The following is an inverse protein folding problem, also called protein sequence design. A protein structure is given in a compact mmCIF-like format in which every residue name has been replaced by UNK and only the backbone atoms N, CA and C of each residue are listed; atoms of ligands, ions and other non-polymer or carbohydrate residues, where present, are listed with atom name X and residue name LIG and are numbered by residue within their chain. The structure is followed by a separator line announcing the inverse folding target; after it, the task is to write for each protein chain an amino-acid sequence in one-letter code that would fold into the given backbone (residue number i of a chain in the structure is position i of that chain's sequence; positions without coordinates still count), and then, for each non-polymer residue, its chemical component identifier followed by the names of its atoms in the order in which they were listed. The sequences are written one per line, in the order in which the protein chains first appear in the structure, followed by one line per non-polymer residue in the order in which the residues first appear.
data_IF_942157680111
#
_entry.id   IF_942157680111
#
_cell.length_a   1.000
_cell.length_b   1.000
_cell.length_c   1.000
_cell.angle_alpha   90.00
_cell.angle_beta   90.00
_cell.angle_gamma   90.00
#
_symmetry.space_group_name_H-M   'P 1'
#
loop_
_entity.id
_entity.type
_entity.pdbx_description
1 polymer ?
#
# COMPACT_ATOMS: atom_id res chain seq x y z
N UNK A 1 16.95 -7.55 -27.17
CA UNK A 1 17.96 -6.49 -26.38
C UNK A 1 18.06 -6.33 -25.01
N UNK A 2 17.38 -5.29 -24.91
CA UNK A 2 17.06 -4.27 -23.70
C UNK A 2 16.00 -5.06 -22.66
N UNK A 3 15.05 -5.71 -23.05
CA UNK A 3 14.27 -7.14 -22.09
C UNK A 3 15.18 -8.02 -21.59
N UNK A 4 15.95 -9.02 -22.41
CA UNK A 4 16.55 -10.07 -21.91
C UNK A 4 18.09 -9.44 -20.49
N UNK A 5 18.24 -8.58 -21.33
CA UNK A 5 19.15 -7.72 -19.49
C UNK A 5 18.66 -7.52 -18.74
N UNK A 6 18.04 -7.07 -19.10
CA UNK A 6 16.92 -6.31 -17.69
C UNK A 6 16.37 -7.99 -16.88
N UNK A 7 16.07 -8.53 -17.42
CA UNK A 7 15.50 -9.94 -16.81
C UNK A 7 16.49 -10.74 -16.30
N UNK A 8 17.93 -10.92 -17.04
CA UNK A 8 19.22 -11.22 -16.79
C UNK A 8 19.62 -10.56 -14.88
N UNK A 9 19.56 -9.24 -15.48
CA UNK A 9 19.69 -8.87 -13.97
C UNK A 9 18.55 -9.06 -12.92
N UNK A 10 17.46 -9.51 -12.75
CA UNK A 10 16.60 -9.87 -12.04
C UNK A 10 16.77 -11.28 -11.72
N UNK A 11 17.36 -12.06 -12.40
CA UNK A 11 17.87 -13.38 -12.01
C UNK A 11 18.81 -13.63 -11.27
N UNK A 12 19.88 -12.70 -11.14
CA UNK A 12 21.28 -12.26 -10.72
C UNK A 12 20.89 -11.99 -9.07
N UNK A 13 19.72 -10.66 -8.78
CA UNK A 13 19.00 -10.48 -7.75
C UNK A 13 17.74 -11.40 -7.06
N UNK A 14 17.92 -12.74 -7.84
CA UNK A 14 16.21 -13.22 -7.38
C UNK A 14 16.38 -13.95 -5.90
N UNK A 15 15.75 -13.73 -4.83
CA UNK A 15 16.29 -14.37 -3.56
C UNK A 15 15.35 -15.87 -3.74
N UNK A 16 16.55 -16.70 -4.12
CA UNK A 16 16.25 -18.16 -4.85
C UNK A 16 15.85 -18.77 -3.07
N UNK A 17 16.43 -18.92 -2.31
CA UNK A 17 16.44 -19.30 -0.93
C UNK A 17 14.72 -19.09 -0.70
N UNK A 18 14.18 -17.77 -0.72
CA UNK A 18 12.63 -17.66 -0.53
C UNK A 18 11.94 -18.27 -1.42
N UNK A 19 12.03 -18.26 -3.03
CA UNK A 19 11.18 -18.95 -3.91
C UNK A 19 11.57 -20.37 -3.72
N UNK A 20 12.19 -21.13 -3.12
CA UNK A 20 12.44 -22.33 -2.51
C UNK A 20 11.65 -22.68 -1.40
N UNK A 21 11.25 -22.25 0.01
CA UNK A 21 10.30 -21.89 0.92
C UNK A 21 9.22 -21.71 0.53
N UNK A 22 8.95 -20.74 -0.31
CA UNK A 22 7.44 -20.72 -0.88
C UNK A 22 6.99 -21.79 -1.65
N UNK A 23 7.61 -22.76 -2.95
CA UNK A 23 7.82 -23.53 -3.60
C UNK A 23 7.62 -24.58 -2.58
N UNK A 24 8.38 -24.68 -1.45
CA UNK A 24 7.81 -25.88 -0.79
C UNK A 24 6.25 -25.81 0.53
N UNK A 25 6.29 -24.53 0.39
CA UNK A 25 4.90 -24.57 1.25
C UNK A 25 3.73 -24.80 0.12
N UNK A 26 3.99 -24.35 -1.25
CA UNK A 26 3.10 -24.82 -1.82
C UNK A 26 2.70 -26.32 -2.43
N UNK A 27 4.03 -26.84 -2.34
CA UNK A 27 3.95 -28.20 -2.09
C UNK A 27 3.69 -29.47 -1.14
N UNK A 28 3.80 -28.34 -0.13
CA UNK A 28 3.26 -29.20 1.22
C UNK A 28 1.58 -28.94 1.70
N UNK A 29 0.65 -27.83 0.51
CA UNK A 29 -0.52 -27.67 -0.03
C UNK A 29 -1.01 -28.17 -0.84
N UNK A 30 -0.57 -28.81 -1.90
CA UNK A 30 -0.68 -29.04 -3.13
C UNK A 30 -0.73 -30.66 -3.34
N UNK A 31 -0.96 -31.71 -4.06
CA UNK A 31 -0.34 -32.77 -4.43
C UNK A 31 1.07 -32.81 -5.23
N UNK A 32 1.24 -31.40 -5.75
CA UNK A 32 2.52 -30.92 -6.35
C UNK A 32 4.17 -31.39 -6.08
N UNK A 33 5.17 -31.73 -6.74
CA UNK A 33 5.97 -32.14 -6.08
C UNK A 33 7.30 -30.55 -6.43
N UNK A 34 8.02 -30.05 -5.25
CA UNK A 34 8.41 -28.98 -5.11
C UNK A 34 8.81 -28.30 -6.48
N UNK A 35 9.94 -29.26 -7.01
CA UNK A 35 10.54 -28.97 -8.24
C UNK A 35 9.70 -28.40 -9.98
N UNK A 36 8.49 -29.38 -9.41
CA UNK A 36 7.30 -29.28 -10.56
C UNK A 36 7.25 -27.24 -9.82
N UNK A 37 6.65 -26.72 -8.96
CA UNK A 37 6.25 -25.85 -8.61
C UNK A 37 7.72 -24.65 -8.99
N UNK A 38 8.57 -25.07 -8.83
CA UNK A 38 9.75 -24.37 -8.98
C UNK A 38 10.10 -24.22 -10.73
N UNK A 39 9.58 -25.19 -11.20
CA UNK A 39 9.76 -24.65 -13.25
C UNK A 39 8.77 -24.02 -13.54
N UNK A 40 7.91 -24.17 -13.02
CA UNK A 40 5.99 -23.65 -13.08
C UNK A 40 6.56 -21.85 -12.57
N UNK A 41 6.88 -21.34 -11.81
CA UNK A 41 7.12 -20.09 -11.11
C UNK A 41 7.92 -19.41 -12.34
N UNK A 42 9.56 -20.05 -12.82
CA UNK A 42 10.22 -19.42 -13.41
C UNK A 42 9.37 -19.24 -14.92
N UNK A 43 8.49 -19.83 -15.29
CA UNK A 43 7.65 -20.64 -16.75
C UNK A 43 6.75 -19.43 -16.47
N UNK A 44 6.19 -18.65 -15.24
CA UNK A 44 5.50 -18.01 -15.37
C UNK A 44 5.88 -15.93 -15.27
N UNK A 45 7.44 -16.08 -14.60
CA UNK A 45 8.21 -15.18 -15.02
C UNK A 45 8.47 -14.69 -16.11
N UNK A 46 8.79 -15.86 -16.81
CA UNK A 46 9.05 -15.61 -18.27
C UNK A 46 7.75 -15.13 -18.74
N UNK A 47 6.71 -15.80 -18.88
CA UNK A 47 5.38 -15.44 -19.38
C UNK A 47 4.38 -14.38 -19.72
N UNK A 48 4.33 -14.31 -17.63
CA UNK A 48 3.13 -13.53 -17.60
C UNK A 48 3.75 -12.53 -16.57
N UNK A 49 5.43 -12.24 -16.43
CA UNK A 49 5.86 -11.43 -15.18
C UNK A 49 5.65 -11.34 -14.44
N UNK A 50 5.32 -13.07 -13.45
CA UNK A 50 4.61 -13.18 -12.57
C UNK A 50 6.08 -13.55 -11.47
N UNK A 51 6.60 -12.09 -10.36
CA UNK A 51 7.24 -13.38 -9.30
C UNK A 51 6.94 -14.21 -8.62
N UNK A 52 7.59 -14.93 -7.52
CA UNK A 52 7.35 -16.34 -7.04
C UNK A 52 6.25 -15.89 -5.83
N UNK A 53 5.99 -14.23 -5.35
CA UNK A 53 5.61 -13.30 -4.54
C UNK A 53 3.49 -13.51 -4.74
N UNK A 54 3.90 -12.93 -6.21
CA UNK A 54 2.76 -12.62 -7.36
C UNK A 54 1.89 -14.31 -7.54
N UNK A 55 3.15 -15.24 -7.56
CA UNK A 55 2.68 -16.34 -8.07
C UNK A 55 1.64 -17.40 -7.07
N UNK A 56 2.47 -16.92 -6.00
CA UNK A 56 1.64 -17.78 -4.51
C UNK A 56 0.48 -16.83 -3.71
N UNK A 57 0.28 -15.63 -4.38
CA UNK A 57 -0.78 -14.49 -3.61
C UNK A 57 -1.85 -15.11 -4.06
N UNK A 58 -1.36 -14.84 -5.62
CA UNK A 58 -2.79 -15.49 -6.38
C UNK A 58 -3.15 -16.82 -6.81
N UNK A 59 -2.24 -17.50 -6.27
CA UNK A 59 -2.28 -19.37 -6.51
C UNK A 59 -2.14 -19.42 -7.92
N UNK A 60 -1.27 -19.13 -8.54
CA UNK A 60 -1.09 -19.65 -9.91
C UNK A 60 -0.86 -20.71 -10.13
N UNK A 61 -0.80 -21.92 -8.88
CA UNK A 61 -0.70 -22.85 -8.82
C UNK A 61 -1.79 -23.98 -9.52
N UNK A 62 -2.74 -23.01 -9.32
CA UNK A 62 -4.40 -23.69 -9.35
C UNK A 62 -5.41 -22.91 -10.43
N UNK A 63 -4.62 -22.09 -11.33
CA UNK A 63 -4.80 -21.63 -12.67
C UNK A 63 -4.09 -22.40 -14.02
N UNK A 64 -5.16 -22.68 -15.19
CA UNK A 64 -4.87 -22.58 -16.38
C UNK A 64 -3.69 -21.56 -17.04
N UNK A 65 -3.76 -21.52 -18.08
CA UNK A 65 -2.83 -20.68 -18.90
C UNK A 65 -3.65 -19.40 -19.04
N UNK A 66 -4.82 -19.81 -19.69
CA UNK A 66 -5.61 -18.66 -20.25
C UNK A 66 -6.28 -17.82 -18.88
N UNK A 67 -6.06 -18.43 -17.86
CA UNK A 67 -6.84 -17.64 -16.59
C UNK A 67 -5.54 -16.86 -16.17
N UNK A 68 -4.57 -17.12 -15.95
CA UNK A 68 -2.92 -16.84 -15.75
C UNK A 68 -2.86 -15.70 -16.28
N UNK A 69 -3.30 -15.97 -17.58
CA UNK A 69 -2.93 -14.33 -18.84
C UNK A 69 -3.81 -13.01 -18.39
N UNK A 70 -4.93 -13.46 -17.66
CA UNK A 70 -5.64 -12.46 -17.20
C UNK A 70 -5.04 -11.11 -15.60
N UNK A 71 -4.35 -11.95 -14.80
CA UNK A 71 -4.10 -11.33 -13.99
C UNK A 71 -2.58 -10.71 -14.27
N UNK A 72 -2.91 -9.10 -13.20
CA UNK A 72 -1.53 -8.20 -13.50
C UNK A 72 -0.96 -8.56 -12.55
N UNK A 73 0.90 -8.50 -12.79
CA UNK A 73 1.71 -9.30 -11.77
C UNK A 73 2.54 -7.64 -11.39
N UNK A 74 3.59 -7.79 -10.59
CA UNK A 74 4.32 -7.27 -10.07
C UNK A 74 5.27 -6.49 -11.51
N UNK A 75 5.68 -7.48 -12.06
CA UNK A 75 6.56 -7.16 -13.37
C UNK A 75 5.28 -6.37 -14.22
N UNK A 76 4.33 -6.44 -14.58
CA UNK A 76 3.28 -5.45 -15.05
C UNK A 76 3.40 -4.11 -14.48
N UNK A 77 2.99 -4.61 -13.53
CA UNK A 77 3.14 -2.98 -12.64
C UNK A 77 4.22 -2.36 -12.89
N UNK A 78 5.74 -2.30 -12.26
CA UNK A 78 6.60 -2.13 -12.92
C UNK A 78 6.55 -1.60 -14.21
N UNK A 79 6.38 -2.28 -15.29
CA UNK A 79 6.29 -1.86 -16.56
C UNK A 79 5.88 -0.78 -16.75
N UNK A 80 4.57 -0.13 -16.51
CA UNK A 80 4.06 0.67 -16.56
C UNK A 80 4.37 1.74 -15.42
N UNK A 81 5.01 1.40 -14.37
CA UNK A 81 5.91 3.17 -14.09
C UNK A 81 6.83 3.43 -14.41
N UNK A 82 7.72 2.05 -15.27
CA UNK A 82 8.70 2.71 -15.89
C UNK A 82 8.65 3.31 -16.92
N UNK A 83 7.12 2.97 -17.94
CA UNK A 83 6.93 3.55 -19.30
C UNK A 83 6.35 4.76 -18.81
N UNK A 84 5.25 5.07 -18.10
CA UNK A 84 5.21 6.32 -17.59
C UNK A 84 5.14 7.46 -16.01
N UNK A 85 5.61 7.16 -14.83
CA UNK A 85 6.09 7.84 -13.84
C UNK A 85 7.65 8.45 -14.22
N UNK A 86 7.39 9.25 -14.38
CA UNK A 86 9.00 10.08 -14.88
C UNK A 86 9.92 10.24 -13.70
N UNK A 87 11.20 10.01 -13.65
CA UNK A 87 12.06 9.69 -12.79
C UNK A 87 12.35 11.36 -11.90
N UNK A 88 12.42 12.33 -12.31
CA UNK A 88 12.62 13.62 -12.32
C UNK A 88 11.82 13.98 -11.23
N UNK A 89 10.14 13.46 -11.19
CA UNK A 89 9.04 13.97 -10.38
C UNK A 89 9.15 13.01 -9.37
N UNK A 90 9.30 12.04 -8.90
CA UNK A 90 9.70 11.07 -8.06
C UNK A 90 9.90 11.65 -6.68
N UNK A 91 10.67 12.29 -6.50
CA UNK A 91 11.12 13.14 -4.88
C UNK A 91 9.71 13.87 -4.17
N UNK A 92 8.93 14.20 -5.28
CA UNK A 92 7.54 14.77 -4.56
C UNK A 92 6.85 13.62 -3.93
N UNK A 93 6.90 12.50 -4.13
CA UNK A 93 6.56 11.11 -3.48
C UNK A 93 7.35 10.44 -2.60
N UNK A 94 8.48 10.67 -2.83
CA UNK A 94 9.22 9.82 -1.77
C UNK A 94 9.97 10.75 -0.61
N UNK A 95 10.09 11.78 -0.88
CA UNK A 95 10.31 12.88 0.25
C UNK A 95 8.98 13.22 1.08
N UNK A 96 8.73 12.74 2.00
CA UNK A 96 8.11 13.04 2.82
C UNK A 96 7.37 14.68 3.21
N UNK A 97 8.34 15.08 3.41
CA UNK A 97 7.86 16.91 3.78
C UNK A 97 7.82 17.28 2.41
N UNK A 98 8.39 16.72 1.27
CA UNK A 98 7.66 17.75 -0.08
C UNK A 98 6.58 17.14 -0.27
N UNK A 99 5.98 15.50 -0.12
CA UNK A 99 4.63 15.19 -0.39
C UNK A 99 4.04 15.82 0.04
N UNK A 100 4.19 16.31 1.81
CA UNK A 100 3.06 16.90 2.83
C UNK A 100 2.93 18.19 2.24
N UNK A 101 4.14 19.28 1.80
CA UNK A 101 3.54 20.24 0.86
C UNK A 101 2.99 20.46 -0.08
N UNK A 102 2.68 19.37 -0.61
CA UNK A 102 2.16 19.36 -2.23
C UNK A 102 0.53 18.98 -1.74
N UNK A 103 0.37 18.30 -0.92
CA UNK A 103 -0.81 17.93 -1.03
C UNK A 103 -1.20 18.29 0.24
N UNK A 104 -0.66 19.11 1.33
CA UNK A 104 -1.47 19.84 2.34
C UNK A 104 -2.35 19.74 2.84
N UNK A 105 -2.92 20.58 1.69
CA UNK A 105 -4.64 20.57 1.96
C UNK A 105 -5.48 19.39 2.42
N UNK A 106 -4.83 18.19 1.80
CA UNK A 106 -5.71 16.56 2.08
C UNK A 106 -4.94 15.73 3.12
N UNK A 107 -4.09 16.11 3.55
CA UNK A 107 -3.17 15.36 4.68
C UNK A 107 -4.24 15.07 5.69
N UNK A 108 -5.63 16.17 6.05
CA UNK A 108 -6.05 15.69 7.03
C UNK A 108 -5.31 15.57 8.44
N UNK A 109 -4.12 16.57 8.92
CA UNK A 109 -3.12 16.65 10.36
C UNK A 109 -2.15 17.25 9.72
N UNK A 110 -1.82 17.80 11.31
CA UNK A 110 -0.68 19.02 11.28
C UNK A 110 0.36 17.81 10.90
N UNK A 111 1.05 18.77 10.25
CA UNK A 111 2.88 18.20 10.08
C UNK A 111 3.92 19.37 10.36
N UNK A 112 5.12 18.91 10.63
CA UNK A 112 6.37 19.93 11.02
C UNK A 112 7.68 19.19 10.16
N UNK A 113 8.49 19.87 9.41
CA UNK A 113 9.66 19.58 8.57
C UNK A 113 10.54 20.23 9.32
N UNK A 114 11.78 19.39 10.34
CA UNK A 114 12.88 19.90 11.49
C UNK A 114 14.15 20.19 10.42
N UNK A 115 14.12 20.04 9.23
CA UNK A 115 15.15 20.66 8.59
C UNK A 115 15.13 22.25 8.88
N UNK A 116 13.81 22.89 8.47
CA UNK A 116 13.26 23.99 8.59
C UNK A 116 12.69 24.70 9.78
N UNK A 117 11.98 23.97 10.49
CA UNK A 117 11.20 24.15 11.81
C UNK A 117 12.46 24.43 12.70
N UNK A 118 12.69 25.26 13.95
CA UNK A 118 13.04 25.62 14.48
C UNK A 118 12.57 24.75 16.59
N UNK A 119 13.19 25.01 17.12
CA UNK A 119 12.88 24.19 18.29
C UNK A 119 12.20 24.47 18.96
N UNK A 120 11.64 25.97 19.42
CA UNK A 120 10.28 26.93 19.74
C UNK A 120 9.19 26.36 18.48
N UNK A 121 9.27 26.02 17.40
CA UNK A 121 8.04 25.62 16.66
C UNK A 121 7.69 23.73 17.15
N UNK A 122 8.55 23.25 16.88
CA UNK A 122 8.34 21.92 17.82
C UNK A 122 7.72 21.74 19.09
N UNK A 123 8.47 22.62 20.04
CA UNK A 123 8.06 22.82 21.32
C UNK A 123 6.69 22.80 20.97
N UNK A 124 5.95 24.16 20.47
CA UNK A 124 4.79 24.25 20.41
C UNK A 124 3.75 23.50 19.62
N UNK A 125 4.22 22.39 18.94
CA UNK A 125 3.69 21.51 18.16
C UNK A 125 3.21 20.51 19.09
N UNK A 126 4.26 19.68 19.85
CA UNK A 126 4.27 18.92 20.86
C UNK A 126 2.97 19.01 21.79
N UNK A 127 3.05 20.59 22.29
CA UNK A 127 2.16 21.01 22.90
C UNK A 127 0.59 20.83 22.53
N UNK A 128 0.44 20.89 20.77
CA UNK A 128 -1.04 21.38 20.66
C UNK A 128 -1.24 19.74 20.04
N UNK A 129 -0.38 18.92 19.93
CA UNK A 129 -1.17 17.66 19.73
C UNK A 129 -0.16 16.71 19.89
N UNK A 130 -0.75 15.63 20.72
CA UNK A 130 -0.80 14.22 21.60
C UNK A 130 -1.43 13.29 21.05
N UNK A 131 -1.15 12.27 20.78
CA UNK A 131 0.78 11.91 20.71
C UNK A 131 0.84 11.97 18.74
N UNK A 132 2.11 12.49 18.97
CA UNK A 132 3.18 12.53 17.74
C UNK A 132 3.64 11.36 17.01
N UNK A 133 3.80 11.50 15.98
CA UNK A 133 4.34 10.56 15.22
C UNK A 133 5.88 11.03 14.54
N UNK A 134 7.08 10.65 14.47
CA UNK A 134 8.52 11.09 14.03
C UNK A 134 8.71 9.94 12.98
N UNK A 135 9.13 10.68 11.54
CA UNK A 135 9.61 9.93 10.73
C UNK A 135 11.16 10.18 10.16
N UNK A 136 11.91 9.05 9.92
CA UNK A 136 13.20 9.40 8.80
C UNK A 136 12.46 9.55 7.40
N UNK A 137 12.85 10.42 6.56
CA UNK A 137 12.45 11.17 5.70
C UNK A 137 12.14 9.96 4.05
N UNK A 138 13.88 9.64 4.12
CA UNK A 138 13.47 9.16 3.15
C UNK A 138 13.77 7.03 3.02
N UNK A 139 13.19 6.70 4.26
CA UNK A 139 12.73 5.66 4.89
C UNK A 139 11.72 4.76 4.29
N UNK A 140 11.69 3.49 3.94
CA UNK A 140 10.50 2.69 3.46
C UNK A 140 10.12 2.15 4.48
N UNK A 141 8.71 1.28 4.07
CA UNK A 141 8.49 0.06 5.33
C UNK A 141 8.35 0.73 6.17
N UNK A 142 8.30 1.75 6.69
CA UNK A 142 8.13 2.46 8.15
C UNK A 142 9.17 1.83 9.10
N UNK A 143 10.40 2.04 8.88
CA UNK A 143 11.67 2.23 9.26
C UNK A 143 11.52 3.73 9.52
N UNK A 144 12.42 3.47 11.08
CA UNK A 144 12.53 4.77 11.99
C UNK A 144 11.58 5.89 12.29
N UNK A 145 10.55 4.84 12.19
CA UNK A 145 9.07 5.80 12.86
C UNK A 145 8.69 5.66 14.01
N UNK A 146 8.91 6.41 14.75
CA UNK A 146 8.69 6.44 16.24
C UNK A 146 7.51 7.00 16.97
N UNK A 147 6.76 6.97 18.03
CA UNK A 147 5.38 7.28 18.47
C UNK A 147 5.91 7.97 19.66
N UNK A 148 5.78 9.03 20.27
CA UNK A 148 5.54 10.18 21.38
C UNK A 148 4.26 10.47 21.78
N UNK A 149 3.93 10.31 23.06
CA UNK A 149 3.16 10.93 23.74
C UNK A 149 3.46 12.54 24.53
N UNK A 150 2.78 13.30 24.08
CA UNK A 150 3.39 14.62 24.65
C UNK A 150 3.46 14.78 25.93
N UNK A 151 2.28 14.49 26.92
CA UNK A 151 1.86 14.29 28.31
C UNK A 151 3.30 13.38 29.11
N UNK A 152 3.55 12.59 28.38
CA UNK A 152 4.62 11.55 29.01
C UNK A 152 6.63 12.55 28.78
N UNK A 153 6.09 13.48 27.94
CA UNK A 153 7.45 14.49 27.69
C UNK A 153 7.67 15.15 28.67
N UNK A 154 9.06 14.98 29.53
CA UNK A 154 9.98 15.85 30.37
C UNK A 154 10.43 16.74 30.06
N UNK A 155 11.09 16.49 28.74
CA UNK A 155 11.78 17.70 27.68
C UNK A 155 12.07 17.22 26.13
N UNK A 156 10.66 18.81 26.05
CA UNK A 156 10.52 18.86 24.42
C UNK A 156 11.82 18.74 23.38
N UNK A 157 12.66 19.93 24.25
CA UNK A 157 13.97 20.40 23.64
C UNK A 157 15.52 19.46 23.76
N UNK A 158 15.32 18.44 24.39
CA UNK A 158 15.87 17.17 24.67
C UNK A 158 15.50 16.44 23.41
N UNK A 159 14.25 15.57 23.21
CA UNK A 159 13.58 15.37 21.85
C UNK A 159 14.32 15.74 20.93
N UNK A 160 13.87 17.01 20.51
CA UNK A 160 14.21 17.91 19.48
C UNK A 160 15.38 17.56 19.09
N UNK A 161 16.34 17.89 19.71
CA UNK A 161 18.04 17.26 19.80
C UNK A 161 18.49 16.17 19.22
N UNK A 162 17.38 15.14 19.99
CA UNK A 162 17.47 13.61 19.57
C UNK A 162 16.79 13.57 18.27
N UNK A 163 15.83 14.48 17.88
CA UNK A 163 15.18 13.66 16.22
C UNK A 163 15.87 14.43 15.87
N UNK A 164 16.37 15.27 15.53
CA UNK A 164 17.68 15.45 14.60
C UNK A 164 18.81 14.90 14.49
N UNK A 165 19.73 14.48 15.80
CA UNK A 165 20.58 13.80 15.65
C UNK A 165 20.82 12.25 14.67
N UNK A 166 18.95 11.76 15.12
CA UNK A 166 18.88 10.37 14.32
C UNK A 166 17.90 10.88 12.98
N UNK A 167 18.08 11.90 12.16
CA UNK A 167 17.76 12.35 11.24
C UNK A 167 15.71 12.10 10.85
N UNK A 168 15.26 12.16 12.00
CA UNK A 168 13.80 12.24 11.84
C UNK A 168 13.38 13.66 12.39
N UNK A 169 13.48 13.50 10.82
CA UNK A 169 12.80 15.24 10.19
C UNK A 169 11.46 15.35 10.10
N UNK A 170 10.83 14.34 9.93
CA UNK A 170 9.33 14.57 9.84
C UNK A 170 8.13 14.35 11.10
N UNK A 171 7.78 15.56 11.39
CA UNK A 171 6.91 15.30 12.74
C UNK A 171 5.34 15.25 12.17
N UNK A 172 4.85 14.53 12.67
CA UNK A 172 2.90 14.59 12.42
C UNK A 172 2.29 14.45 13.08
N UNK A 173 0.54 14.84 13.65
CA UNK A 173 0.57 14.81 14.66
C UNK A 173 -0.67 13.65 14.03
N UNK A 174 -1.27 13.00 14.85
CA UNK A 174 -2.32 11.60 14.61
C UNK A 174 -3.78 11.55 13.87
N UNK A 175 -3.93 10.97 12.61
CA UNK A 175 -5.20 11.07 12.35
C UNK A 175 -6.19 10.50 13.33
N UNK A 176 -7.51 10.95 13.57
CA UNK A 176 -8.71 10.56 14.02
C UNK A 176 -9.32 9.64 13.18
N UNK A 177 -9.41 8.75 13.26
CA UNK A 177 -9.79 7.80 12.32
C UNK A 177 -12.00 8.09 12.80
N UNK A 178 -12.17 7.68 11.55
CA UNK A 178 -13.52 7.86 11.26
C UNK A 178 -14.37 6.47 12.28
N UNK A 179 -15.34 6.59 13.07
CA UNK A 179 -15.99 5.61 14.12
C UNK A 179 -16.70 3.91 13.19
N UNK A 180 -16.58 3.95 12.27
CA UNK A 180 -17.13 2.76 11.42
C UNK A 180 -15.39 2.49 10.69
N UNK A 181 -14.37 2.75 10.60
CA UNK A 181 -13.36 2.49 10.14
C UNK A 181 -12.71 1.84 11.56
N UNK A 182 -12.63 2.73 12.55
CA UNK A 182 -11.82 1.91 13.77
C UNK A 182 -12.91 1.11 14.64
N UNK A 183 -14.09 0.58 14.34
CA UNK A 183 -15.01 -0.57 14.40
C UNK A 183 -14.00 -1.71 13.91
N UNK A 184 -13.54 -1.56 12.91
CA UNK A 184 -12.19 -2.68 11.86
C UNK A 184 -11.38 -2.86 13.18
N UNK A 185 -10.48 -1.60 13.22
CA UNK A 185 -9.34 -2.01 14.60
C UNK A 185 -8.88 -0.92 14.89
N UNK A 186 -9.25 -0.51 16.12
CA UNK A 186 -8.93 0.56 16.78
C UNK A 186 -7.33 1.13 17.03
N UNK A 187 -6.87 -0.18 17.18
CA UNK A 187 -5.60 -0.09 17.62
C UNK A 187 -4.34 0.58 16.55
N UNK A 188 -4.82 0.66 14.93
CA UNK A 188 -4.48 1.18 13.94
C UNK A 188 -4.99 1.91 12.79
N UNK A 189 -4.52 3.37 11.90
CA UNK A 189 -5.26 3.57 10.91
C UNK A 189 -5.37 2.96 10.09
N UNK A 190 -6.90 2.03 9.97
CA UNK A 190 -7.09 1.49 8.70
C UNK A 190 -7.36 2.54 7.70
N UNK A 191 -6.86 1.42 6.19
CA UNK A 191 -6.69 2.56 5.13
C UNK A 191 -7.09 2.07 4.04
N UNK A 192 -7.04 2.78 3.09
CA UNK A 192 -7.57 2.43 1.54
C UNK A 192 -6.03 2.45 0.86
N UNK A 193 -5.66 1.57 -0.19
CA UNK A 193 -4.86 1.16 -0.93
C UNK A 193 -5.80 1.48 -2.12
N UNK A 194 -5.46 3.00 -2.83
CA UNK A 194 -6.67 3.45 -4.04
C UNK A 194 -5.57 3.19 -5.22
N UNK A 195 -5.40 2.24 -6.21
CA UNK A 195 -4.54 2.62 -7.24
C UNK A 195 -5.25 3.32 -8.58
N UNK A 196 -4.41 4.46 -9.06
CA UNK A 196 -5.16 5.23 -9.91
C UNK A 196 -3.98 5.47 -11.01
N UNK A 197 -4.54 5.44 -12.06
CA UNK A 197 -4.30 5.60 -13.16
C UNK A 197 -4.70 7.69 -14.07
N UNK A 198 -3.66 8.36 -13.84
CA UNK A 198 -4.37 9.45 -14.85
C UNK A 198 -3.82 9.64 -16.38
N UNK A 199 -4.72 9.89 -16.92
CA UNK A 199 -4.70 9.54 -18.98
C UNK A 199 -4.07 10.60 -19.39
N UNK A 200 -4.47 11.79 -18.51
CA UNK A 200 -4.32 13.44 -19.01
C UNK A 200 -5.50 13.74 -19.38
N UNK A 201 -6.24 13.47 -19.13
CA UNK A 201 -7.70 14.35 -19.00
C UNK A 201 -9.06 13.04 -17.93
N UNK A 202 -8.54 12.30 -17.17
CA UNK A 202 -9.91 11.64 -16.25
C UNK A 202 -8.48 10.54 -15.49
N UNK A 203 -8.87 10.70 -14.18
CA UNK A 203 -8.41 9.99 -13.36
C UNK A 203 -9.11 8.67 -12.86
N UNK A 204 -8.41 7.75 -13.37
CA UNK A 204 -8.91 6.36 -13.26
C UNK A 204 -8.57 5.29 -12.22
N UNK A 205 -9.86 4.70 -11.32
CA UNK A 205 -9.73 4.12 -10.19
C UNK A 205 -9.33 2.38 -11.13
N UNK A 206 -7.98 2.40 -10.63
CA UNK A 206 -7.42 0.63 -11.20
C UNK A 206 -7.76 -0.32 -10.37
N UNK A 207 -7.65 -0.21 -8.71
CA UNK A 207 -8.27 -0.73 -7.75
C UNK A 207 -8.28 -0.07 -6.69
N UNK A 208 -9.65 -1.10 -5.64
CA UNK A 208 -9.39 -0.33 -4.56
C UNK A 208 -9.91 -1.30 -3.64
N UNK A 209 -8.49 -1.25 -2.38
CA UNK A 209 -8.56 -2.28 -1.56
C UNK A 209 -8.91 -1.66 -0.01
N UNK A 210 -9.61 -2.28 0.71
CA UNK A 210 -8.98 -1.87 2.41
C UNK A 210 -8.20 -2.33 3.24
N UNK A 211 -7.31 -1.90 4.10
CA UNK A 211 -6.32 -2.37 4.32
C UNK A 211 -6.82 -2.15 6.22
N UNK A 212 -6.52 -3.32 6.78
CA UNK A 212 -7.04 -3.23 8.34
C UNK A 212 -5.67 -3.61 8.98
N UNK A 213 -5.32 -2.77 10.17
CA UNK A 213 -4.99 -3.56 11.14
C UNK A 213 -5.11 -5.09 12.06
N UNK A 214 -4.24 -5.58 12.25
CA UNK A 214 -4.46 -6.86 12.89
C UNK A 214 -3.75 -6.82 14.31
N UNK A 215 -4.02 -5.57 15.65
CA UNK A 215 -3.38 -6.18 16.46
C UNK A 215 -2.04 -5.11 16.60
N UNK A 216 -1.59 -4.62 15.67
CA UNK A 216 -0.39 -3.62 15.38
C UNK A 216 -0.80 -2.42 15.12
N UNK A 217 0.26 -1.40 15.36
CA UNK A 217 -0.14 -0.01 15.56
C UNK A 217 -0.28 0.56 13.74
N UNK A 218 -0.08 -0.45 12.66
CA UNK A 218 0.01 -0.08 11.23
C UNK A 218 -0.83 -1.64 11.07
N UNK A 219 -1.58 -0.67 9.59
CA UNK A 219 -2.48 -1.86 9.29
C UNK A 219 -1.55 -2.68 7.62
N UNK A 220 -0.30 -2.30 7.56
CA UNK A 220 -0.01 -2.83 6.95
C UNK A 220 0.52 -4.39 6.26
N UNK A 221 0.02 -4.51 5.42
CA UNK A 221 0.34 -6.19 4.86
C UNK A 221 1.50 -7.10 5.25
N UNK A 222 2.81 -6.56 4.78
CA UNK A 222 3.87 -7.03 5.42
C UNK A 222 3.94 -7.05 6.98
N UNK A 223 3.67 -6.32 7.65
CA UNK A 223 3.80 -6.05 8.97
C UNK A 223 2.33 -6.97 10.10
N UNK A 224 1.81 -7.69 9.53
CA UNK A 224 0.85 -8.33 9.61
C UNK A 224 -0.68 -7.97 9.91
N UNK A 225 -1.01 -6.95 9.13
CA UNK A 225 -2.12 -6.42 8.83
C UNK A 225 -2.82 -7.41 7.48
N UNK A 226 -4.17 -6.79 7.12
CA UNK A 226 -4.92 -8.10 6.63
C UNK A 226 -5.69 -6.75 5.42
N UNK A 227 -5.71 -7.53 4.23
CA UNK A 227 -6.79 -6.54 2.91
C UNK A 227 -7.36 -7.68 2.45
N UNK A 228 -8.61 -6.69 2.08
CA UNK A 228 -9.52 -7.13 0.97
C UNK A 228 -9.98 -6.06 -0.22
N UNK A 229 -9.99 -6.76 -1.21
CA UNK A 229 -10.51 -5.49 -2.09
C UNK A 229 -11.86 -4.72 -1.54
N UNK A 230 -12.13 -3.56 -2.54
CA UNK A 230 -13.35 -2.90 -2.77
C UNK A 230 -14.15 -3.41 -3.69
N UNK A 231 -15.61 -3.08 -4.27
CA UNK A 231 -16.10 -2.70 -5.14
C UNK A 231 -16.23 -0.94 -5.31
N UNK A 232 -15.45 -0.63 -6.56
CA UNK A 232 -14.70 0.76 -6.35
C UNK A 232 -15.84 1.78 -6.80
N UNK A 233 -17.08 1.43 -7.18
CA UNK A 233 -18.33 2.61 -7.37
C UNK A 233 -18.52 2.54 -6.30
N UNK A 234 -19.15 1.57 -4.56
CA UNK A 234 -19.80 1.72 -3.82
C UNK A 234 -18.89 1.48 -2.66
N UNK A 235 -17.46 1.27 -2.82
CA UNK A 235 -16.94 1.27 -1.57
C UNK A 235 -17.32 0.09 -0.49
N UNK A 236 -17.75 -1.06 -1.11
CA UNK A 236 -18.45 -2.45 0.09
C UNK A 236 -16.99 -3.58 -0.76
N UNK A 237 -16.95 -3.83 0.84
CA UNK A 237 -16.20 -5.04 0.59
C UNK A 237 -16.91 -6.23 0.51
N UNK A 238 -17.15 -6.93 -0.74
CA UNK A 238 -17.48 -7.94 -1.03
C UNK A 238 -17.11 -9.53 -0.29
N UNK A 239 -15.74 -9.56 0.05
CA UNK A 239 -15.28 -10.54 0.24
C UNK A 239 -14.00 -10.28 1.41
N UNK A 240 -14.10 -11.54 2.04
CA UNK A 240 -13.22 -11.67 3.03
C UNK A 240 -12.04 -10.78 2.79
N UNK A 241 -10.81 -10.74 3.79
CA UNK A 241 -9.75 -10.24 3.97
C UNK A 241 -8.79 -11.30 3.80
N UNK A 242 -6.99 -11.28 3.74
CA UNK A 242 -6.83 -12.01 4.29
C UNK A 242 -5.24 -11.48 4.40
N UNK A 243 -4.52 -12.14 5.13
CA UNK A 243 -3.10 -11.50 6.04
C UNK A 243 -1.93 -12.47 4.69
N UNK A 244 -0.62 -11.92 5.56
CA UNK A 244 0.78 -13.06 4.65
C UNK A 244 0.70 -14.02 4.08
N UNK A 245 -0.23 -14.70 5.55
CA UNK A 245 0.32 -16.26 6.09
C UNK A 245 -1.17 -16.95 5.05
N UNK A 246 -1.76 -16.30 4.31
CA UNK A 246 -2.85 -17.07 3.96
C UNK A 246 -3.87 -17.33 4.62
N UNK A 247 -3.52 -16.58 5.84
CA UNK A 247 -5.37 -16.70 6.60
C UNK A 247 -6.39 -15.74 5.98
N UNK A 248 -7.30 -16.49 6.24
CA UNK A 248 -9.07 -15.51 5.67
C UNK A 248 -9.90 -15.19 6.52
N UNK A 249 -10.47 -14.27 6.56
CA UNK A 249 -10.86 -13.91 7.49
C UNK A 249 -12.70 -13.19 7.12
N UNK A 250 -13.26 -13.57 7.41
CA UNK A 250 -15.34 -12.72 7.20
C UNK A 250 -15.44 -11.61 7.78
N UNK A 251 -14.62 -12.30 9.08
CA UNK A 251 -15.33 -11.33 10.07
C UNK A 251 -13.22 -10.89 10.89
N UNK A 252 -13.80 -9.60 11.42
CA UNK A 252 -12.22 -9.24 11.84
C UNK A 252 -11.98 -9.91 13.42
N UNK A 253 -10.74 -10.94 13.50
CA UNK A 253 -10.41 -11.15 14.37
C UNK A 253 -10.86 -11.10 16.14
N UNK A 254 -10.42 -9.44 16.01
CA UNK A 254 -10.42 -8.93 17.18
C UNK A 254 -11.42 -8.16 17.88
N UNK A 255 -11.74 -7.49 16.79
CA UNK A 255 -13.14 -6.47 17.12
C UNK A 255 -14.20 -7.13 16.84
N UNK A 256 -14.42 -7.93 15.84
CA UNK A 256 -15.66 -9.07 15.63
C UNK A 256 -16.74 -8.41 14.44
N UNK A 257 -16.04 -7.23 14.01
CA UNK A 257 -16.74 -6.76 13.13
C UNK A 257 -16.66 -7.26 11.69
N UNK A 258 -17.35 -7.72 11.24
CA UNK A 258 -17.96 -8.08 9.33
C UNK A 258 -17.35 -7.89 8.70
N UNK A 259 -16.27 -8.31 7.77
CA UNK A 259 -15.64 -7.55 6.66
C UNK A 259 -16.13 -7.79 5.57
N UNK A 260 -16.81 -8.76 4.79
CA UNK A 260 -17.69 -9.17 3.77
C UNK A 260 -18.98 -7.81 4.03
N UNK A 261 -19.39 -7.02 3.05
CA UNK A 261 -20.56 -5.95 3.48
C UNK A 261 -20.16 -5.10 4.24
N UNK A 262 -19.09 -4.57 4.57
CA UNK A 262 -18.28 -3.72 5.27
C UNK A 262 -18.31 -2.11 4.30
N UNK A 263 -19.34 -1.26 4.35
CA UNK A 263 -19.74 0.20 3.67
C UNK A 263 -18.13 0.80 4.21
N UNK A 264 -16.76 1.47 3.35
CA UNK A 264 -16.53 2.55 3.67
C UNK A 264 -16.59 3.60 3.92
N UNK A 265 -17.01 4.55 4.89
CA UNK A 265 -17.51 5.54 5.24
C UNK A 265 -16.58 7.06 4.50
N UNK A 266 -17.65 7.92 4.00
CA UNK A 266 -17.32 8.80 2.85
C UNK A 266 -16.80 8.41 1.33
N UNK A 267 -16.93 7.23 1.31
CA UNK A 267 -16.30 6.52 -0.03
C UNK A 267 -16.52 7.53 -1.25
N UNK A 268 -17.61 8.50 -1.27
CA UNK A 268 -17.62 9.30 -2.57
C UNK A 268 -16.92 10.53 -2.54
N UNK A 269 -16.53 10.79 -1.45
CA UNK A 269 -15.95 12.04 -0.82
C UNK A 269 -14.03 11.97 -1.29
N UNK A 270 -13.83 10.15 -1.00
CA UNK A 270 -12.50 9.77 -1.58
C UNK A 270 -11.96 9.89 -2.83
N UNK A 271 -13.38 9.08 -3.66
CA UNK A 271 -12.92 9.25 -5.36
C UNK A 271 -12.81 10.85 -5.79
N UNK A 272 -14.04 11.65 -5.24
CA UNK A 272 -13.83 13.23 -5.48
C UNK A 272 -12.39 13.56 -5.18
N UNK A 273 -11.81 13.31 -4.13
CA UNK A 273 -10.74 13.69 -3.30
C UNK A 273 -9.51 13.13 -4.15
N UNK A 274 -9.95 11.97 -4.90
CA UNK A 274 -8.60 11.30 -5.31
C UNK A 274 -8.58 11.50 -7.06
N UNK A 275 -9.74 12.13 -7.51
CA UNK A 275 -9.48 12.75 -9.19
C UNK A 275 -8.60 14.36 -9.15
N UNK A 276 -9.38 15.08 -8.13
CA UNK A 276 -8.40 15.99 -7.52
C UNK A 276 -7.16 15.89 -7.33
N UNK A 277 -6.60 15.03 -6.56
CA UNK A 277 -5.05 15.23 -6.26
C UNK A 277 -4.16 13.81 -6.94
N UNK A 278 -4.70 13.19 -7.64
CA UNK A 278 -4.19 12.63 -9.05
C UNK A 278 -4.16 13.34 -10.09
N UNK A 279 -4.31 14.62 -10.52
CA UNK A 279 -3.83 15.72 -11.30
C UNK A 279 -3.03 16.62 -10.89
N UNK A 280 -2.10 16.74 -9.44
CA UNK A 280 -1.78 17.88 -9.01
C UNK A 280 0.12 17.28 -10.00
N UNK A 281 -0.09 16.09 -10.21
CA UNK A 281 1.56 15.80 -10.68
C UNK A 281 1.51 14.92 -11.87
N UNK A 282 1.10 15.48 -13.10
CA UNK A 282 0.55 14.82 -14.16
C UNK A 282 1.69 13.69 -14.51
N UNK A 283 3.29 13.76 -14.48
CA UNK A 283 4.40 13.51 -14.81
C UNK A 283 4.46 12.17 -14.21
N UNK A 284 3.89 11.97 -12.94
CA UNK A 284 3.46 10.44 -12.10
C UNK A 284 2.10 10.12 -12.21
N UNK A 285 1.41 10.01 -13.26
CA UNK A 285 0.43 9.26 -13.40
C UNK A 285 -0.13 8.28 -13.29
N UNK A 286 0.61 7.02 -12.45
CA UNK A 286 0.00 5.53 -12.14
C UNK A 286 0.73 5.79 -10.89
N UNK A 287 -0.17 5.79 -9.44
CA UNK A 287 -0.26 6.45 -8.30
C UNK A 287 -0.80 5.18 -7.52
N UNK A 288 -0.52 4.35 -6.36
CA UNK A 288 -1.18 3.96 -5.29
C UNK A 288 -1.77 5.01 -4.17
N UNK A 289 -2.60 5.47 -3.51
CA UNK A 289 -2.78 6.33 -2.81
C UNK A 289 -3.41 5.85 -1.49
N UNK A 290 -2.67 5.67 -0.28
CA UNK A 290 -2.92 5.08 0.63
C UNK A 290 -4.15 6.51 1.56
N UNK A 291 -4.84 6.36 1.73
CA UNK A 291 -6.12 7.30 1.95
C UNK A 291 -7.03 6.83 3.73
N UNK A 292 -6.46 7.48 4.90
CA UNK A 292 -7.34 7.22 6.03
C UNK A 292 -9.09 7.81 5.98
N UNK A 293 -9.54 7.42 6.21
CA UNK A 293 -10.66 8.36 6.85
C UNK A 293 -10.57 8.50 8.26
N UNK A 294 -10.85 10.08 7.93
CA UNK A 294 -10.71 10.94 9.32
C UNK A 294 -12.36 11.19 10.01
N UNK A 295 -12.50 11.78 10.77
CA UNK A 295 -13.49 12.15 11.80
C UNK A 295 -14.00 13.60 10.80
N UNK A 296 -12.97 14.35 10.06
CA UNK A 296 -13.66 15.44 9.10
C UNK A 296 -13.09 15.05 7.69
N UNK A 297 -12.89 13.81 6.77
CA UNK A 297 -12.87 13.60 5.71
C UNK A 297 -11.70 12.61 5.28
N UNK A 298 -11.95 12.41 4.13
CA UNK A 298 -10.66 11.66 3.82
C UNK A 298 -9.44 12.77 3.84
N UNK A 299 -8.27 12.14 4.26
CA UNK A 299 -7.04 12.33 4.29
C UNK A 299 -5.58 11.38 3.94
N UNK A 300 -5.02 12.18 3.02
CA UNK A 300 -3.84 11.46 2.38
C UNK A 300 -3.14 10.95 3.42
N UNK A 301 -2.39 9.91 3.35
CA UNK A 301 -1.17 9.19 4.03
C UNK A 301 0.02 9.81 3.53
N UNK A 302 0.09 8.61 2.05
CA UNK A 302 1.15 8.90 1.08
C UNK A 302 0.63 8.39 -0.29
N UNK A 303 1.53 8.84 -1.58
CA UNK A 303 1.51 8.43 -2.64
C UNK A 303 2.24 7.70 -3.39
N UNK A 304 2.16 6.67 -3.40
CA UNK A 304 3.08 5.21 -4.08
C UNK A 304 3.52 5.38 -5.38
N UNK A 305 4.38 6.34 -6.10
CA UNK A 305 4.47 5.67 -7.22
C UNK A 305 5.15 4.77 -8.32
N UNK A 306 5.52 4.02 -7.02
CA UNK A 306 5.86 2.40 -7.20
C UNK A 306 5.05 1.74 -6.74
N UNK A 307 3.54 1.80 -6.75
CA UNK A 307 3.34 0.68 -6.16
C UNK A 307 2.74 -0.50 -6.90
N UNK A 308 2.80 -1.43 -6.25
CA UNK A 308 2.38 -3.08 -6.78
C UNK A 308 0.78 -3.08 -6.72
N UNK A 309 0.45 -4.37 -6.78
CA UNK A 309 -0.58 -4.84 -6.95
C UNK A 309 -1.15 -5.85 -6.11
N UNK A 310 -2.74 -5.30 -6.28
CA UNK A 310 -3.96 -6.11 -4.99
C UNK A 310 -4.77 -6.89 -5.96
N UNK A 311 -4.97 -8.28 -5.85
CA UNK A 311 -5.85 -8.85 -6.07
C UNK A 311 -6.34 -9.91 -5.30
N UNK A 312 -7.55 -10.51 -5.08
CA UNK A 312 -8.09 -11.05 -4.24
C UNK A 312 -7.86 -12.60 -4.65
N UNK A 313 -7.46 -13.80 -3.35
CA UNK A 313 -7.35 -15.11 -4.01
C UNK A 313 -8.67 -15.48 -4.78
N UNK A 314 -8.01 -16.48 -5.17
CA UNK A 314 -9.02 -17.68 -6.39
C UNK A 314 -10.00 -18.16 -5.09
N UNK A 315 -9.16 -18.61 -4.52
CA UNK A 315 -9.52 -19.63 -3.05
C UNK A 315 -10.69 -18.64 -2.19
N UNK A 316 -10.62 -17.48 -2.33
CA UNK A 316 -11.36 -16.56 -1.10
C UNK A 316 -12.76 -16.14 -1.95
N UNK A 317 -12.63 -15.62 -3.58
CA UNK A 317 -13.60 -15.66 -4.40
C UNK A 317 -14.61 -16.89 -5.26
N UNK A 318 -13.51 -17.48 -5.36
CA UNK A 318 -13.96 -18.25 -6.56
C UNK A 318 -13.33 -17.56 -7.76
N UNK A 319 -13.09 -16.92 -8.18
CA UNK A 319 -12.90 -15.67 -9.29
C UNK A 319 -11.55 -16.83 -9.72
N UNK A 320 -11.49 -16.87 -11.12
CA UNK A 320 -10.10 -17.30 -11.57
C UNK A 320 -9.68 -16.16 -12.18
N UNK A 321 -10.05 -14.76 -12.31
CA UNK A 321 -9.59 -14.25 -14.02
C UNK A 321 -8.98 -12.87 -13.19
N UNK A 322 -8.32 -12.37 -13.08
CA UNK A 322 -7.41 -11.22 -12.59
C UNK A 322 -7.55 -9.48 -13.65
N UNK A 323 -7.03 -8.77 -12.74
CA UNK A 323 -7.39 -7.16 -13.48
C UNK A 323 -6.42 -7.14 -14.93
N UNK A 324 -6.01 -7.92 -15.22
CA UNK A 324 -4.93 -7.19 -16.81
C UNK A 324 -5.97 -7.17 -17.65
N UNK A 325 -6.79 -7.32 -17.96
CA UNK A 325 -7.53 -6.56 -19.24
C UNK A 325 -8.33 -5.63 -18.65
N UNK A 326 -8.69 -5.12 -17.13
CA UNK A 326 -9.02 -4.00 -17.02
C UNK A 326 -7.87 -2.64 -17.26
N UNK A 327 -6.81 -3.27 -16.97
CA UNK A 327 -6.16 -2.30 -17.24
C UNK A 327 -5.22 -1.73 -18.00
N UNK A 328 -5.75 -2.88 -19.02
CA UNK A 328 -5.05 -3.04 -20.65
C UNK A 328 -6.26 -1.71 -21.38
N UNK A 329 -7.51 -1.80 -20.93
CA UNK A 329 -8.42 -0.98 -21.32
C UNK A 329 -8.36 1.07 -21.02
N UNK A 330 -7.11 0.61 -20.30
CA UNK A 330 -7.19 2.10 -19.63
C UNK A 330 -5.37 2.77 -20.09
N UNK A 331 -4.73 1.67 -19.90
CA UNK A 331 -3.21 1.96 -19.81
C UNK A 331 -2.63 1.19 -20.79
N UNK A 332 -1.96 1.84 -21.73
CA UNK A 332 -0.97 1.26 -22.82
C UNK A 332 0.48 0.83 -22.44
N UNK A 333 0.53 -0.61 -21.94
CA UNK A 333 1.88 -0.92 -21.78
C UNK A 333 2.06 -2.85 -22.29
#
# INVERSE_FOLDING_TARGET
MKRIRHYVSRLVSLDVKNMIGVARAISARSSTPTIVIVLDMVWCSLVYQSGYLDYEEFEFNTLSSSQRSTWITSGNANSIVVKYNQRAFRERFYDKPTFNRTFDQWLGRAWLDLRTAGEADFVEFVRNHDPIMVKVVDSMSGAGIEKYSGHELTDARALYRKLLSHRQFLVEAFIEQHAEMSALCPTSVNSLRMITFFDGTNVHVMEAVLRMGNGADVDNYGRGGMYTVLDEKTGIAPYGAFDKYANTFTVHPQSGTPIVGFQVPLYDEVLRTLDTVGRMIPEIPYVGWDVAISTTGPAIIEGNYNTGVFQMKPSLTGIKTGLLPKFRRVIDF
#
